data_IF_666322612217
#
_entry.id   IF_666322612217
#
_cell.length_a   1.000
_cell.length_b   1.000
_cell.length_c   1.000
_cell.angle_alpha   90.00
_cell.angle_beta   90.00
_cell.angle_gamma   90.00
#
_symmetry.space_group_name_H-M   'P 1'
#
loop_
_entity.id
_entity.type
_entity.pdbx_description
1 polymer ?
#
# COMPACT_ATOMS: atom_id res chain seq x y z
N UNK A 1 -37.70 16.46 67.59
CA UNK A 1 -38.11 15.81 68.71
C UNK A 1 -38.84 14.46 68.14
N UNK A 2 -37.95 13.57 68.11
CA UNK A 2 -38.75 11.56 68.31
C UNK A 2 -38.76 11.52 66.48
N UNK A 3 -38.05 10.56 66.56
CA UNK A 3 -37.61 9.13 66.65
C UNK A 3 -39.06 8.49 66.64
N UNK A 4 -39.00 7.27 65.91
CA UNK A 4 -38.22 5.85 65.35
C UNK A 4 -39.22 4.88 64.68
N UNK A 5 -38.94 4.13 64.10
CA UNK A 5 -39.05 2.93 63.68
C UNK A 5 -40.13 2.39 62.49
N UNK A 6 -39.65 1.48 61.19
CA UNK A 6 -39.60 0.35 61.26
C UNK A 6 -41.00 -0.61 60.93
N UNK A 7 -41.01 -1.10 59.85
CA UNK A 7 -40.25 -2.20 59.05
C UNK A 7 -41.05 -2.83 57.91
N UNK A 8 -41.18 -3.90 57.59
CA UNK A 8 -39.65 -5.12 57.17
C UNK A 8 -39.56 -5.64 55.76
N UNK A 9 -38.84 -5.87 54.97
CA UNK A 9 -38.37 -7.16 54.22
C UNK A 9 -39.08 -6.86 52.74
N UNK A 10 -38.24 -7.08 52.09
CA UNK A 10 -37.85 -8.65 51.30
C UNK A 10 -36.04 -8.66 50.80
N UNK A 11 -35.70 -9.28 51.23
CA UNK A 11 -34.41 -10.05 50.53
C UNK A 11 -34.15 -10.78 49.52
N UNK A 12 -33.63 -10.58 48.42
CA UNK A 12 -33.37 -11.11 47.39
C UNK A 12 -31.83 -10.38 46.61
N UNK A 13 -30.47 -10.86 46.95
CA UNK A 13 -29.92 -11.88 47.11
C UNK A 13 -29.32 -11.61 45.15
N UNK A 14 -28.13 -11.26 45.10
CA UNK A 14 -26.81 -11.35 44.28
C UNK A 14 -26.75 -11.17 43.09
N UNK A 15 -26.19 -10.55 42.25
CA UNK A 15 -25.03 -10.75 41.62
C UNK A 15 -23.93 -9.95 40.92
N UNK A 16 -22.80 -10.20 41.44
CA UNK A 16 -21.27 -9.77 40.31
C UNK A 16 -21.69 -9.35 39.02
N UNK A 17 -20.56 -8.65 38.41
CA UNK A 17 -20.31 -8.13 36.99
C UNK A 17 -21.01 -7.26 36.26
N UNK A 18 -20.57 -6.23 35.67
CA UNK A 18 -20.40 -5.58 34.52
C UNK A 18 -19.97 -4.43 34.43
N UNK A 19 -18.69 -4.48 34.15
CA UNK A 19 -17.77 -3.76 33.52
C UNK A 19 -18.30 -2.95 33.10
N UNK A 20 -18.10 -1.42 33.49
CA UNK A 20 -17.64 -0.31 32.65
C UNK A 20 -17.15 -0.27 31.31
N UNK A 21 -17.34 -0.26 30.12
CA UNK A 21 -17.03 -0.64 28.81
C UNK A 21 -17.00 0.97 28.12
N UNK A 22 -16.75 1.94 29.13
CA UNK A 22 -16.44 3.28 28.39
C UNK A 22 -15.16 3.25 27.30
N UNK A 23 -15.64 2.26 26.23
CA UNK A 23 -14.49 2.25 25.06
C UNK A 23 -14.54 3.79 24.66
N UNK A 24 -13.83 4.59 25.44
CA UNK A 24 -12.74 5.59 24.64
C UNK A 24 -12.11 5.33 23.13
N UNK A 25 -12.80 5.35 22.12
CA UNK A 25 -12.29 5.29 21.04
C UNK A 25 -11.86 6.72 20.63
N UNK A 26 -10.59 6.88 21.27
CA UNK A 26 -9.39 7.92 21.10
C UNK A 26 -9.02 7.50 19.92
N UNK A 27 -9.62 7.69 18.44
CA UNK A 27 -8.96 7.36 16.99
C UNK A 27 -8.48 9.22 17.35
N UNK A 28 -7.08 9.48 18.40
CA UNK A 28 -6.18 10.58 17.75
C UNK A 28 -5.42 10.17 16.57
N UNK A 29 -7.15 10.80 15.75
CA UNK A 29 -6.00 11.46 14.41
C UNK A 29 -5.10 12.70 15.08
N UNK A 30 -3.85 12.04 15.65
CA UNK A 30 -3.45 13.33 15.40
C UNK A 30 -2.86 13.88 14.05
N UNK A 31 -3.45 15.19 13.92
CA UNK A 31 -3.59 16.18 12.75
C UNK A 31 -2.00 15.89 12.72
N UNK A 32 -1.13 15.73 11.57
CA UNK A 32 0.03 15.56 11.44
C UNK A 32 0.18 17.54 11.06
N UNK A 33 1.16 17.83 12.24
CA UNK A 33 0.88 19.12 12.49
C UNK A 33 2.19 19.69 11.10
N UNK A 34 2.46 20.44 10.51
CA UNK A 34 3.55 20.73 9.83
C UNK A 34 4.43 21.62 10.77
N UNK A 35 5.66 21.03 10.37
CA UNK A 35 7.10 21.22 11.22
C UNK A 35 7.43 22.45 10.90
N UNK A 36 6.81 24.00 10.09
CA UNK A 36 7.49 24.60 9.69
C UNK A 36 6.84 25.97 9.22
N UNK A 37 6.49 27.25 9.04
CA UNK A 37 5.94 27.84 8.62
C UNK A 37 5.72 27.85 7.13
N UNK A 38 6.33 27.38 6.66
CA UNK A 38 5.98 26.29 5.11
C UNK A 38 4.88 25.55 4.64
N UNK A 39 4.45 25.08 6.05
CA UNK A 39 3.77 24.01 6.12
C UNK A 39 3.68 22.47 5.46
N UNK A 40 5.19 22.85 5.79
CA UNK A 40 6.09 21.45 4.73
C UNK A 40 5.65 20.10 6.09
N UNK A 41 4.95 18.98 5.72
CA UNK A 41 4.82 17.84 6.68
C UNK A 41 5.79 16.17 6.61
N UNK A 42 6.69 17.03 5.77
CA UNK A 42 7.44 15.69 5.57
C UNK A 42 7.92 15.57 4.56
N UNK A 43 9.12 14.31 4.14
CA UNK A 43 9.21 14.19 2.39
C UNK A 43 8.51 13.13 1.75
N UNK A 44 8.21 13.55 0.85
CA UNK A 44 7.14 12.40 0.00
C UNK A 44 8.05 11.87 -0.92
N UNK A 45 8.77 12.13 -2.18
CA UNK A 45 9.45 11.15 -2.73
C UNK A 45 11.26 11.55 -2.81
N UNK A 46 11.93 10.97 -3.17
CA UNK A 46 13.44 11.01 -4.14
C UNK A 46 13.45 10.77 -5.33
N UNK A 47 13.62 12.24 -5.69
CA UNK A 47 14.25 11.63 -6.98
C UNK A 47 15.23 11.42 -8.39
N UNK A 48 15.82 10.27 -8.93
CA UNK A 48 16.68 9.97 -9.34
C UNK A 48 17.12 9.88 -10.53
N UNK A 49 17.87 9.92 -11.69
CA UNK A 49 17.82 9.68 -13.13
C UNK A 49 18.71 8.53 -13.21
N UNK A 50 18.27 7.56 -13.91
CA UNK A 50 18.80 6.28 -14.09
C UNK A 50 19.27 6.11 -16.03
N UNK A 51 20.12 5.35 -16.41
CA UNK A 51 20.25 5.24 -17.92
C UNK A 51 19.49 4.30 -18.70
N UNK A 52 18.85 3.41 -17.55
CA UNK A 52 17.48 2.42 -18.46
C UNK A 52 16.87 2.00 -17.31
N UNK A 53 16.01 2.90 -17.87
CA UNK A 53 14.08 2.74 -16.43
C UNK A 53 13.99 0.97 -16.41
N UNK A 54 14.12 0.20 -17.53
CA UNK A 54 13.80 -1.75 -17.17
C UNK A 54 14.79 -1.74 -16.01
N UNK A 55 15.73 -1.43 -16.76
CA UNK A 55 16.84 -2.11 -15.24
C UNK A 55 16.75 -1.55 -13.81
N UNK A 56 16.71 -0.41 -13.96
CA UNK A 56 16.10 0.33 -12.55
C UNK A 56 15.04 -0.46 -12.22
N UNK A 57 13.96 -0.46 -12.37
CA UNK A 57 12.93 -1.18 -12.29
C UNK A 57 13.07 -2.78 -11.74
N UNK A 58 13.35 -3.09 -12.17
CA UNK A 58 13.97 -4.68 -12.02
C UNK A 58 15.03 -4.66 -11.04
N UNK A 59 15.89 -3.65 -10.78
CA UNK A 59 16.62 -3.65 -9.68
C UNK A 59 15.86 -3.12 -8.30
N UNK A 60 15.30 -2.35 -8.38
CA UNK A 60 14.37 -1.86 -7.08
C UNK A 60 13.24 -3.07 -7.03
N UNK A 61 12.36 -4.08 -7.96
CA UNK A 61 11.78 -4.63 -7.61
C UNK A 61 12.16 -5.62 -6.90
N UNK A 62 12.77 -6.57 -7.78
CA UNK A 62 13.52 -8.04 -7.91
C UNK A 62 14.36 -8.11 -6.72
N UNK A 63 15.49 -7.15 -6.77
CA UNK A 63 16.48 -7.12 -5.85
C UNK A 63 16.02 -6.49 -4.30
N UNK A 64 15.34 -5.22 -4.50
CA UNK A 64 14.83 -4.56 -3.54
C UNK A 64 13.83 -4.43 -2.52
N UNK A 65 12.88 -5.93 -3.19
CA UNK A 65 11.72 -5.97 -2.94
C UNK A 65 10.59 -4.92 -3.07
N UNK A 66 10.76 -3.60 -3.71
CA UNK A 66 10.10 -2.68 -3.80
C UNK A 66 8.59 -2.79 -4.77
N UNK A 67 8.02 -1.41 -4.66
CA UNK A 67 6.34 -1.99 -5.62
C UNK A 67 6.78 -0.48 -6.41
N UNK A 68 6.89 -0.66 -8.00
CA UNK A 68 6.54 0.45 -8.68
C UNK A 68 4.93 0.73 -8.69
N UNK A 69 4.71 1.41 -9.16
CA UNK A 69 3.31 2.15 -8.63
C UNK A 69 2.65 2.64 -10.10
N UNK A 70 3.31 4.00 -10.61
CA UNK A 70 2.62 4.53 -11.82
C UNK A 70 3.64 5.01 -12.71
N UNK A 71 3.66 4.90 -14.18
CA UNK A 71 4.66 5.60 -14.89
C UNK A 71 3.76 6.57 -15.58
N UNK A 72 4.40 7.63 -16.63
CA UNK A 72 4.21 8.56 -17.13
C UNK A 72 5.68 8.43 -17.77
N UNK A 73 4.42 9.12 -19.51
CA UNK A 73 5.74 9.78 -20.58
C UNK A 73 5.71 8.54 -21.35
N UNK A 74 6.46 8.69 -22.69
CA UNK A 74 7.60 9.30 -22.69
C UNK A 74 6.43 10.75 -22.64
N UNK A 75 7.15 11.67 -22.06
CA UNK A 75 6.67 13.29 -22.03
C UNK A 75 7.81 14.21 -22.94
N UNK A 76 7.50 14.64 -24.25
CA UNK A 76 8.35 15.64 -24.98
C UNK A 76 8.74 16.83 -24.11
N UNK A 77 10.22 17.03 -24.19
CA UNK A 77 10.48 18.23 -23.54
C UNK A 77 10.85 19.79 -24.54
N UNK A 78 10.46 20.43 -24.24
CA UNK A 78 10.51 21.75 -25.37
C UNK A 78 11.67 22.67 -24.79
N UNK A 79 12.01 23.64 -25.35
CA UNK A 79 13.28 24.25 -25.24
C UNK A 79 13.37 25.16 -24.07
N UNK A 80 12.19 25.24 -24.05
CA UNK A 80 12.09 26.43 -22.93
C UNK A 80 12.32 25.70 -21.65
N UNK A 81 11.61 24.79 -21.18
CA UNK A 81 11.62 23.71 -20.40
C UNK A 81 12.88 22.88 -19.92
N UNK A 82 13.57 22.55 -20.93
CA UNK A 82 15.05 22.20 -21.20
C UNK A 82 16.16 23.13 -20.37
N UNK A 83 15.64 24.28 -21.07
CA UNK A 83 16.64 25.91 -20.34
C UNK A 83 16.36 26.01 -18.99
N UNK A 84 15.26 26.30 -18.66
CA UNK A 84 14.49 26.32 -17.23
C UNK A 84 15.50 25.00 -16.39
N UNK A 85 14.94 23.90 -16.50
CA UNK A 85 15.79 22.86 -15.78
C UNK A 85 17.35 22.18 -15.94
N UNK A 86 17.84 23.35 -16.74
CA UNK A 86 19.40 22.93 -16.88
C UNK A 86 18.96 21.60 -17.75
N UNK A 87 18.62 21.29 -18.38
CA UNK A 87 18.66 20.11 -19.22
C UNK A 87 19.34 20.11 -20.45
N UNK A 88 20.07 19.45 -21.29
CA UNK A 88 20.91 19.69 -22.53
C UNK A 88 20.02 19.41 -23.54
N UNK A 89 20.03 20.59 -24.03
CA UNK A 89 19.32 21.03 -25.76
C UNK A 89 18.68 19.88 -26.45
N UNK A 90 19.84 18.87 -26.31
CA UNK A 90 19.95 17.68 -27.41
C UNK A 90 19.16 16.08 -26.47
N UNK A 91 18.61 16.23 -25.34
CA UNK A 91 18.40 15.46 -24.72
C UNK A 91 16.87 15.30 -24.96
N UNK A 92 16.37 13.91 -25.32
CA UNK A 92 14.87 13.76 -25.66
C UNK A 92 13.87 13.94 -24.76
N UNK A 93 12.85 13.29 -24.89
CA UNK A 93 11.30 12.86 -24.20
C UNK A 93 11.75 12.35 -22.57
N UNK A 94 11.36 12.50 -21.87
CA UNK A 94 11.73 11.60 -20.41
C UNK A 94 10.63 10.47 -20.07
N UNK A 95 10.80 9.74 -19.42
CA UNK A 95 9.91 8.72 -19.01
C UNK A 95 10.00 9.00 -17.64
N UNK A 96 9.00 8.49 -16.57
CA UNK A 96 9.02 8.76 -15.13
C UNK A 96 8.36 7.46 -14.47
N UNK A 97 9.07 7.23 -13.45
CA UNK A 97 8.09 5.68 -13.00
C UNK A 97 8.64 6.26 -11.42
N UNK A 98 7.36 5.97 -10.45
CA UNK A 98 6.98 6.01 -9.00
C UNK A 98 7.56 4.74 -8.62
N UNK A 99 8.04 4.56 -7.69
CA UNK A 99 8.51 2.92 -6.63
C UNK A 99 8.35 3.62 -5.25
N UNK A 100 7.64 2.59 -4.85
CA UNK A 100 7.13 2.65 -3.59
C UNK A 100 8.48 2.03 -2.83
N UNK A 101 9.08 2.34 -1.97
CA UNK A 101 10.20 1.71 -0.81
C UNK A 101 9.77 1.42 0.50
N UNK A 102 8.63 0.94 0.48
CA UNK A 102 8.14 0.44 1.67
C UNK A 102 7.41 1.28 2.39
N UNK A 103 7.86 1.54 3.44
CA UNK A 103 7.30 2.58 4.60
C UNK A 103 7.83 3.77 4.45
N UNK A 104 8.72 3.94 3.98
CA UNK A 104 9.11 5.82 3.72
C UNK A 104 9.16 6.39 2.42
N UNK A 105 9.93 7.53 2.19
CA UNK A 105 9.53 8.00 1.12
C UNK A 105 9.68 7.32 -0.12
N UNK A 106 8.67 7.76 -1.28
CA UNK A 106 9.07 6.85 -2.51
C UNK A 106 10.10 7.59 -3.08
N UNK A 107 10.83 6.22 -4.55
CA UNK A 107 11.32 6.95 -5.34
C UNK A 107 10.81 7.00 -6.96
N UNK A 108 11.34 8.70 -7.23
CA UNK A 108 10.90 8.72 -8.60
C UNK A 108 12.23 8.65 -9.22
N UNK A 109 11.86 7.99 -10.58
CA UNK A 109 12.67 7.52 -11.36
C UNK A 109 12.60 7.97 -12.81
N UNK A 110 13.94 8.95 -13.53
CA UNK A 110 13.98 9.62 -14.69
C UNK A 110 14.67 8.82 -15.36
N UNK A 111 13.91 8.07 -16.78
CA UNK A 111 15.26 8.07 -18.05
C UNK A 111 14.56 8.97 -19.27
N UNK A 112 15.65 9.47 -19.79
CA UNK A 112 15.97 10.49 -20.49
C UNK A 112 16.01 9.90 -21.75
N UNK A 113 15.58 9.89 -23.21
CA UNK A 113 15.38 9.06 -24.42
C UNK A 113 16.66 10.26 -25.13
N UNK A 114 17.68 9.37 -25.55
CA UNK A 114 18.91 10.26 -26.19
C UNK A 114 19.78 11.11 -25.25
N UNK A 115 19.69 10.81 -24.15
CA UNK A 115 20.21 11.59 -22.41
C UNK A 115 21.69 12.12 -22.92
N UNK A 116 21.65 13.24 -22.82
CA UNK A 116 22.99 14.07 -23.14
C UNK A 116 23.94 14.14 -21.90
N UNK A 117 23.49 13.83 -20.78
CA UNK A 117 24.15 13.96 -18.59
C UNK A 117 25.08 13.25 -19.20
N UNK A 118 26.29 13.62 -17.93
CA UNK A 118 26.99 13.19 -17.59
C UNK A 118 27.26 11.71 -17.43
N UNK A 119 27.88 10.82 -17.83
CA UNK A 119 27.67 9.67 -17.44
C UNK A 119 28.75 8.89 -16.22
N UNK A 120 30.09 10.42 -15.91
CA UNK A 120 30.69 10.23 -14.55
C UNK A 120 30.19 10.50 -13.85
N UNK A 121 30.58 9.13 -12.68
CA UNK A 121 30.16 9.15 -11.36
C UNK A 121 30.81 10.81 -10.48
N UNK A 122 29.98 11.51 -9.91
CA UNK A 122 30.78 12.45 -8.73
C UNK A 122 32.08 11.76 -7.79
N UNK A 123 32.81 12.62 -8.00
CA UNK A 123 33.87 12.16 -6.66
C UNK A 123 32.45 12.40 -4.99
N UNK A 124 33.12 11.76 -4.49
CA UNK A 124 32.21 12.05 -2.68
C UNK A 124 32.05 13.24 -1.98
N UNK A 125 33.22 13.30 -2.61
CA UNK A 125 33.08 15.70 -1.96
C UNK A 125 32.81 16.42 -3.28
N UNK A 126 32.00 16.01 -4.17
CA UNK A 126 31.46 16.51 -5.11
C UNK A 126 30.33 17.11 -4.88
N UNK A 127 29.41 18.66 -4.90
CA UNK A 127 28.39 19.18 -4.11
C UNK A 127 27.51 18.19 -4.61
N UNK A 128 27.19 17.62 -6.05
CA UNK A 128 26.07 16.66 -6.50
C UNK A 128 26.00 14.91 -5.95
N UNK A 129 27.13 15.10 -5.49
CA UNK A 129 27.14 13.59 -4.76
C UNK A 129 26.22 13.30 -3.46
N UNK A 130 25.22 12.37 -3.63
CA UNK A 130 24.57 11.84 -2.87
C UNK A 130 24.13 10.32 -2.46
N UNK A 131 23.28 9.86 -1.69
CA UNK A 131 22.52 8.67 -2.19
C UNK A 131 21.67 8.53 -1.47
N UNK A 132 20.80 7.42 -1.21
CA UNK A 132 19.66 7.09 -0.77
C UNK A 132 20.40 5.95 0.28
N UNK A 133 19.45 5.91 1.23
CA UNK A 133 19.82 5.09 2.79
C UNK A 133 18.63 4.44 2.91
N UNK A 134 18.89 3.33 3.15
CA UNK A 134 17.98 1.51 3.20
C UNK A 134 17.79 1.34 4.61
N UNK A 135 16.76 1.91 5.67
CA UNK A 135 16.87 1.16 6.70
C UNK A 135 16.51 -0.66 6.85
N UNK A 136 17.63 -1.47 7.60
CA UNK A 136 17.49 -3.19 7.30
C UNK A 136 17.70 -3.56 9.02
N UNK A 137 16.67 -4.50 9.28
CA UNK A 137 16.98 -4.99 10.37
C UNK A 137 18.30 -5.20 10.96
N UNK A 138 18.84 -6.36 9.73
CA UNK A 138 20.08 -7.39 10.05
C UNK A 138 20.72 -6.61 8.61
N UNK A 139 21.56 -5.79 9.08
CA UNK A 139 22.51 -5.69 8.34
C UNK A 139 23.74 -6.75 7.38
N UNK A 140 24.18 -7.68 8.05
CA UNK A 140 24.75 -9.02 7.79
C UNK A 140 23.66 -9.83 6.83
N UNK A 141 22.85 -9.81 7.06
CA UNK A 141 21.67 -10.84 6.16
C UNK A 141 21.66 -10.10 5.53
N UNK A 142 21.21 -8.52 5.14
CA UNK A 142 21.06 -7.76 3.69
C UNK A 142 22.44 -7.72 2.90
N UNK A 143 23.92 -7.36 3.51
CA UNK A 143 24.54 -7.61 2.84
C UNK A 143 24.86 -9.32 1.74
N UNK A 144 25.02 -10.22 2.73
CA UNK A 144 24.91 -11.36 2.12
C UNK A 144 23.96 -11.60 1.31
N UNK A 145 22.49 -10.98 1.28
CA UNK A 145 21.32 -11.26 0.47
C UNK A 145 22.10 -10.68 -0.73
N UNK A 146 22.84 -9.35 -0.80
CA UNK A 146 22.92 -8.59 -1.69
C UNK A 146 24.53 -8.76 -2.23
N UNK A 147 24.68 -9.62 -1.82
CA UNK A 147 25.88 -10.46 -2.51
C UNK A 147 25.78 -11.65 -3.07
N UNK A 148 24.90 -12.48 -2.56
CA UNK A 148 24.04 -13.10 -3.55
C UNK A 148 23.13 -12.71 -5.20
N UNK A 149 22.68 -11.38 -4.98
CA UNK A 149 22.46 -10.81 -6.36
C UNK A 149 23.47 -10.02 -7.27
N UNK A 150 24.70 -10.59 -7.05
CA UNK A 150 25.97 -9.65 -7.63
C UNK A 150 25.34 -8.15 -7.26
N UNK A 151 25.33 -8.00 -6.19
CA UNK A 151 25.25 -6.56 -5.75
C UNK A 151 26.64 -6.09 -5.12
N UNK A 152 27.38 -5.13 -5.88
CA UNK A 152 28.70 -4.57 -5.61
C UNK A 152 28.47 -3.97 -4.28
N UNK A 153 28.89 -4.45 -2.94
CA UNK A 153 29.63 -3.87 -1.92
C UNK A 153 30.56 -3.05 -1.62
N UNK A 154 30.52 -2.01 -0.99
CA UNK A 154 31.60 -0.65 -1.10
C UNK A 154 32.08 -0.98 0.15
N UNK A 155 32.95 -1.95 0.45
CA UNK A 155 33.87 -2.24 2.13
C UNK A 155 33.06 -3.14 2.76
N UNK A 156 32.79 -3.17 4.18
CA UNK A 156 32.51 -3.74 5.12
C UNK A 156 31.63 -2.95 5.81
N UNK A 157 30.10 -3.79 6.32
CA UNK A 157 29.78 -3.19 7.72
C UNK A 157 30.49 -2.52 8.80
N UNK A 158 30.14 -1.17 8.96
CA UNK A 158 30.90 0.07 9.93
C UNK A 158 29.94 0.44 10.98
N UNK A 159 30.02 -0.06 12.58
CA UNK A 159 29.26 0.42 13.20
C UNK A 159 30.17 1.28 13.97
N UNK A 160 29.32 2.34 13.79
CA UNK A 160 30.13 3.40 15.26
C UNK A 160 29.85 3.44 16.48
N UNK A 161 31.25 3.37 17.00
CA UNK A 161 31.75 3.06 18.38
C UNK A 161 30.98 3.87 19.52
N UNK A 162 30.79 5.24 19.41
CA UNK A 162 30.78 6.31 19.42
C UNK A 162 29.86 7.74 19.36
N UNK A 163 29.25 8.73 20.18
CA UNK A 163 29.10 9.73 19.58
C UNK A 163 27.58 9.52 19.42
N UNK A 164 26.77 10.61 18.52
CA UNK A 164 25.67 10.65 18.38
C UNK A 164 25.22 9.58 17.43
N UNK A 165 25.88 9.34 16.79
CA UNK A 165 25.71 7.79 15.73
C UNK A 165 26.06 6.80 16.54
N UNK A 166 26.78 6.65 17.80
CA UNK A 166 26.63 4.94 18.52
C UNK A 166 25.60 4.19 18.54
N UNK A 167 26.42 2.68 18.22
CA UNK A 167 25.61 1.67 17.60
C UNK A 167 24.54 1.70 16.62
N UNK A 168 25.08 2.68 15.33
CA UNK A 168 24.77 2.93 14.35
C UNK A 168 25.65 1.99 13.17
N UNK A 169 24.85 1.25 13.06
CA UNK A 169 25.92 0.30 11.63
C UNK A 169 25.39 0.65 10.27
N UNK A 170 26.65 0.40 9.21
CA UNK A 170 26.22 1.11 7.80
C UNK A 170 27.37 0.60 6.64
N UNK A 171 26.16 0.28 5.53
CA UNK A 171 27.46 -0.03 4.55
C UNK A 171 27.03 0.90 3.10
N UNK A 172 27.53 1.33 2.34
CA UNK A 172 27.63 1.44 0.90
C UNK A 172 27.49 0.41 0.26
N UNK A 173 26.54 0.54 -1.05
CA UNK A 173 26.74 -0.82 -2.46
C UNK A 173 26.35 0.05 -3.65
N UNK A 174 26.26 -0.35 -4.91
CA UNK A 174 26.05 0.12 -6.36
C UNK A 174 25.15 -0.11 -6.72
N UNK A 175 24.00 0.14 -7.40
CA UNK A 175 23.30 -0.28 -8.54
C UNK A 175 23.92 -0.75 -9.58
N UNK A 176 23.01 -1.54 -10.30
CA UNK A 176 23.82 -1.99 -11.71
C UNK A 176 24.31 -0.96 -12.91
N UNK A 177 23.86 0.37 -12.76
CA UNK A 177 24.76 1.41 -12.93
C UNK A 177 25.36 2.08 -12.33
N UNK A 178 26.24 1.97 -11.34
CA UNK A 178 26.91 2.42 -10.40
C UNK A 178 26.72 3.54 -9.51
N UNK A 179 25.21 4.07 -9.23
CA UNK A 179 24.46 5.06 -8.67
C UNK A 179 25.19 4.65 -7.02
N UNK A 180 25.87 5.11 -6.26
CA UNK A 180 25.98 4.90 -4.40
C UNK A 180 24.46 4.54 -4.12
N UNK A 181 24.59 3.87 -2.72
CA UNK A 181 23.40 3.72 -2.03
C UNK A 181 23.58 3.29 -0.72
N UNK A 182 23.08 3.55 0.13
CA UNK A 182 23.46 3.07 1.63
C UNK A 182 22.21 1.99 2.30
N UNK A 183 22.85 0.96 3.24
CA UNK A 183 22.17 0.27 4.12
C UNK A 183 22.82 0.32 5.18
N UNK A 184 21.37 1.33 6.25
CA UNK A 184 21.71 1.47 7.76
C UNK A 184 20.78 0.58 8.39
N UNK A 185 21.70 0.36 9.85
CA UNK A 185 20.60 -0.59 11.02
C UNK A 185 20.84 0.10 12.60
N UNK A 186 20.10 0.27 12.60
CA UNK A 186 19.95 0.94 14.05
C UNK A 186 19.02 0.23 15.26
N UNK A 187 18.53 -1.07 15.52
CA UNK A 187 18.00 -2.01 16.17
C UNK A 187 17.53 -1.28 17.41
N UNK A 188 18.61 -1.04 18.21
CA UNK A 188 18.63 0.26 19.63
C UNK A 188 18.57 1.18 19.49
N UNK A 189 17.99 1.73 18.95
CA UNK A 189 18.74 3.28 18.79
C UNK A 189 19.91 3.85 18.28
N UNK A 190 20.25 5.40 17.94
CA UNK A 190 21.41 5.69 18.29
C UNK A 190 22.07 6.19 19.46
N UNK A 191 23.09 6.57 19.12
CA UNK A 191 23.58 7.20 20.87
C UNK A 191 22.87 8.80 21.16
N UNK A 192 22.98 9.40 20.10
CA UNK A 192 21.54 10.63 20.98
C UNK A 192 20.46 10.37 21.56
N UNK A 193 19.95 9.19 21.37
CA UNK A 193 18.66 9.30 21.90
C UNK A 193 18.81 8.55 23.20
N UNK A 194 19.65 8.48 23.32
CA UNK A 194 20.03 8.37 25.31
C UNK A 194 19.41 9.28 25.96
N UNK A 195 20.05 10.47 25.44
CA UNK A 195 19.55 11.74 26.39
C UNK A 195 18.14 12.05 25.94
N UNK A 196 17.25 11.01 25.35
CA UNK A 196 15.40 11.57 25.54
C UNK A 196 15.49 13.20 24.54
N UNK A 197 16.14 13.41 23.77
CA UNK A 197 16.55 14.66 23.01
C UNK A 197 14.40 14.73 23.02
N UNK A 198 13.77 16.31 22.27
CA UNK A 198 12.99 16.68 22.48
C UNK A 198 12.08 16.76 21.18
N UNK A 199 13.44 16.12 20.12
CA UNK A 199 12.93 15.83 18.96
C UNK A 199 14.20 14.91 18.37
N UNK A 200 13.85 13.70 17.78
CA UNK A 200 14.13 12.78 17.03
C UNK A 200 14.08 12.67 15.74
N UNK A 201 15.43 12.04 15.55
CA UNK A 201 15.63 11.72 13.58
C UNK A 201 14.27 10.79 13.39
N UNK A 202 13.44 10.86 12.21
CA UNK A 202 12.50 10.16 11.34
C UNK A 202 13.13 8.66 11.08
N UNK A 203 12.65 7.78 11.50
CA UNK A 203 13.05 6.30 11.33
C UNK A 203 11.97 5.22 10.83
N UNK A 204 12.36 4.28 10.02
CA UNK A 204 11.35 3.34 9.54
C UNK A 204 11.36 1.84 10.53
N UNK A 205 11.90 2.00 11.42
CA UNK A 205 12.21 0.63 12.36
C UNK A 205 11.08 0.06 12.67
N UNK A 206 10.39 0.85 13.21
CA UNK A 206 9.19 0.61 13.75
C UNK A 206 7.90 0.16 13.16
N UNK A 207 7.99 0.10 11.79
CA UNK A 207 6.92 0.28 11.04
C UNK A 207 6.99 -0.90 10.14
N UNK A 208 6.11 -1.92 10.07
CA UNK A 208 6.13 -3.36 9.61
C UNK A 208 5.94 -2.82 7.89
N UNK A 209 6.13 -2.96 7.29
CA UNK A 209 5.94 -3.12 5.59
C UNK A 209 4.83 -4.09 5.38
N UNK A 210 3.55 -3.92 5.01
CA UNK A 210 2.53 -4.86 4.95
C UNK A 210 3.27 -5.13 3.24
N UNK A 211 3.57 -6.49 3.06
CA UNK A 211 3.61 -7.41 2.19
C UNK A 211 2.67 -7.90 1.33
N UNK A 212 2.49 -7.82 0.43
CA UNK A 212 1.69 -8.90 -0.49
C UNK A 212 1.33 -10.22 -0.01
N UNK A 213 0.12 -10.40 0.49
CA UNK A 213 0.48 -11.57 0.84
C UNK A 213 0.23 -13.00 0.40
N UNK A 214 1.20 -13.87 0.01
CA UNK A 214 1.10 -14.97 -0.90
C UNK A 214 -0.28 -15.37 -1.10
N UNK A 215 -1.45 -15.15 0.06
CA UNK A 215 -2.32 -15.46 0.02
C UNK A 215 -3.29 -14.74 -1.45
N UNK A 216 -2.75 -13.43 -1.92
CA UNK A 216 -3.20 -13.03 -2.39
C UNK A 216 -3.22 -13.51 -4.04
N UNK A 217 -2.12 -14.52 -4.20
CA UNK A 217 -2.15 -15.20 -5.29
C UNK A 217 -2.45 -16.88 -5.20
N UNK A 218 -3.03 -17.26 -3.88
CA UNK A 218 -3.77 -18.24 -3.97
C UNK A 218 -5.10 -18.54 -4.68
N UNK A 219 -5.08 -18.84 -5.41
CA UNK A 219 -6.19 -19.36 -6.78
C UNK A 219 -7.75 -20.38 -6.03
N UNK A 220 -7.42 -20.62 -4.61
CA UNK A 220 -8.51 -21.38 -3.96
C UNK A 220 -8.52 -20.41 -3.02
N UNK A 221 -8.14 -19.15 -2.69
CA UNK A 221 -8.36 -18.34 -1.27
C UNK A 221 -9.51 -17.34 -2.14
N UNK A 222 -8.96 -16.29 -3.33
CA UNK A 222 -9.19 -15.97 -4.43
C UNK A 222 -11.09 -16.35 -5.12
N UNK A 223 -10.97 -18.08 -5.40
CA UNK A 223 -12.38 -18.77 -5.55
C UNK A 223 -13.00 -18.43 -4.63
N UNK A 224 -12.91 -18.44 -3.57
CA UNK A 224 -13.59 -18.14 -2.03
C UNK A 224 -14.39 -16.97 -1.60
N UNK A 225 -13.46 -16.13 -2.22
CA UNK A 225 -13.93 -14.50 -2.31
C UNK A 225 -15.16 -14.53 -3.36
N UNK A 226 -14.64 -15.04 -4.58
CA UNK A 226 -15.72 -14.97 -5.58
C UNK A 226 -16.71 -15.89 -5.39
N UNK A 227 -17.10 -16.96 -4.21
CA UNK A 227 -18.23 -17.87 -4.04
C UNK A 227 -18.75 -16.83 -2.80
N UNK A 228 -18.05 -15.69 -1.70
CA UNK A 228 -18.96 -15.15 -1.00
C UNK A 228 -19.45 -13.96 -0.88
N UNK A 229 -18.79 -13.24 -2.92
CA UNK A 229 -19.40 -12.20 -3.83
C UNK A 229 -20.37 -12.96 -4.12
N UNK A 230 -20.33 -13.39 -4.87
CA UNK A 230 -21.76 -14.62 -5.00
C UNK A 230 -23.31 -14.40 -3.67
N UNK A 231 -22.79 -14.81 -2.42
CA UNK A 231 -23.45 -14.87 -1.13
C UNK A 231 -24.40 -13.16 -0.78
N UNK A 232 -22.99 -12.39 -1.13
CA UNK A 232 -23.84 -11.13 -1.08
C UNK A 232 -24.42 -10.50 -1.84
N UNK A 233 -24.42 -10.73 -3.51
CA UNK A 233 -25.05 -10.14 -3.90
C UNK A 233 -26.78 -10.79 -4.13
N UNK A 234 -27.01 -12.09 -3.66
CA UNK A 234 -27.90 -12.73 -3.08
C UNK A 234 -28.52 -12.67 -2.25
N UNK A 235 -27.84 -11.76 -0.63
CA UNK A 235 -28.27 -11.88 0.21
C UNK A 235 -29.14 -10.91 0.38
N UNK A 236 -30.18 -11.56 1.43
CA UNK A 236 -31.52 -10.70 1.00
C UNK A 236 -31.27 -9.39 2.76
N UNK A 237 -31.10 -10.22 3.84
CA UNK A 237 -30.80 -10.08 5.36
C UNK A 237 -29.91 -9.26 5.06
N UNK A 238 -30.09 -7.96 5.61
CA UNK A 238 -29.09 -6.81 5.41
C UNK A 238 -28.07 -6.99 6.47
N UNK A 239 -28.00 -7.75 7.90
CA UNK A 239 -27.12 -7.70 8.60
C UNK A 239 -26.01 -9.03 8.17
N UNK A 240 -26.32 -9.92 7.98
CA UNK A 240 -25.70 -10.91 6.96
C UNK A 240 -25.18 -10.30 5.69
N UNK A 241 -25.69 -9.53 5.13
CA UNK A 241 -24.74 -8.68 4.03
C UNK A 241 -23.85 -8.03 4.04
N UNK A 242 -24.30 -7.01 5.11
CA UNK A 242 -23.08 -6.32 6.02
C UNK A 242 -22.02 -7.03 6.18
N UNK A 243 -22.50 -8.39 6.93
CA UNK A 243 -20.98 -8.94 7.60
C UNK A 243 -19.92 -9.85 6.76
N UNK A 244 -20.97 -10.36 5.47
CA UNK A 244 -19.99 -10.74 4.01
C UNK A 244 -19.26 -9.74 3.55
N UNK A 245 -19.62 -8.55 3.36
CA UNK A 245 -19.23 -7.36 2.55
C UNK A 245 -18.06 -6.85 3.08
N UNK A 246 -18.20 -6.69 4.98
CA UNK A 246 -17.03 -6.25 5.66
C UNK A 246 -15.53 -7.30 5.24
N UNK A 247 -16.38 -8.78 5.44
CA UNK A 247 -15.00 -9.86 4.97
C UNK A 247 -14.80 -9.70 3.81
N UNK A 248 -15.01 -9.42 2.67
CA UNK A 248 -15.01 -9.56 0.85
C UNK A 248 -14.55 -8.32 0.36
N UNK A 249 -14.91 -7.27 1.00
CA UNK A 249 -14.12 -6.19 0.71
C UNK A 249 -13.33 -5.37 1.07
N UNK A 250 -12.54 -4.58 0.83
CA UNK A 250 -11.76 -3.28 1.15
C UNK A 250 -12.64 -2.35 2.07
N UNK A 251 -12.77 -1.18 3.26
CA UNK A 251 -13.92 -0.47 2.83
C UNK A 251 -13.46 0.40 1.96
N UNK A 252 -12.87 0.80 1.44
CA UNK A 252 -12.97 2.09 0.51
C UNK A 252 -12.70 1.21 -1.16
N UNK A 253 -13.48 -0.09 -1.59
CA UNK A 253 -13.80 -0.61 -2.58
C UNK A 253 -14.21 0.35 -3.58
N UNK A 254 -13.65 0.07 -4.99
CA UNK A 254 -14.38 0.90 -5.96
C UNK A 254 -15.33 -0.71 -7.05
N UNK A 255 -16.52 -0.43 -7.49
CA UNK A 255 -17.25 -1.13 -8.06
C UNK A 255 -17.56 -0.28 -9.54
N UNK A 256 -17.13 -0.41 -10.12
CA UNK A 256 -17.14 0.63 -11.77
C UNK A 256 -17.98 -0.24 -12.81
N UNK A 257 -18.82 0.26 -13.12
CA UNK A 257 -20.23 -0.12 -14.41
C UNK A 257 -19.90 1.05 -15.21
N UNK A 258 -20.17 0.73 -16.63
CA UNK A 258 -20.53 1.45 -17.86
C UNK A 258 -20.88 2.96 -17.40
N UNK A 259 -21.72 2.58 -16.34
CA UNK A 259 -22.28 4.20 -16.10
C UNK A 259 -22.14 4.57 -14.84
N UNK A 260 -21.70 4.43 -14.02
CA UNK A 260 -21.48 4.55 -12.88
C UNK A 260 -20.50 4.19 -11.71
N UNK A 261 -19.97 4.31 -11.04
CA UNK A 261 -18.88 4.22 -9.80
C UNK A 261 -19.23 4.40 -8.64
N UNK A 262 -18.99 3.32 -7.80
CA UNK A 262 -19.50 3.02 -6.26
C UNK A 262 -19.01 2.86 -5.59
N UNK A 263 -18.20 3.90 -4.62
CA UNK A 263 -17.37 3.89 -3.52
C UNK A 263 -17.66 3.13 -2.20
N UNK A 264 -16.94 2.23 -1.71
CA UNK A 264 -17.32 1.54 -0.63
C UNK A 264 -18.30 1.09 -0.17
N UNK A 265 -18.19 -0.25 0.91
CA UNK A 265 -18.88 -0.98 0.94
C UNK A 265 -20.62 -0.69 0.98
N UNK A 266 -21.18 0.70 1.60
CA UNK A 266 -22.34 0.88 1.92
C UNK A 266 -23.35 1.39 0.45
N UNK A 267 -22.36 2.13 -0.55
CA UNK A 267 -22.93 2.51 -1.47
C UNK A 267 -23.22 1.25 -2.57
N UNK A 268 -22.25 0.22 -2.27
CA UNK A 268 -22.58 -1.18 -3.51
C UNK A 268 -23.10 -2.14 -2.61
N UNK A 269 -23.56 -1.60 -1.14
CA UNK A 269 -24.94 -2.77 -0.32
C UNK A 269 -26.19 -1.98 -0.80
N UNK A 270 -26.27 -0.61 -1.05
CA UNK A 270 -26.89 0.22 -1.17
C UNK A 270 -27.83 0.03 -2.69
N UNK A 271 -26.88 -0.49 -4.15
CA UNK A 271 -27.05 -0.65 -5.22
C UNK A 271 -27.44 -2.27 -5.31
N UNK A 272 -26.98 -3.45 -4.38
CA UNK A 272 -27.73 -4.55 -4.38
C UNK A 272 -29.08 -4.71 -4.06
N UNK A 273 -29.16 -3.68 -2.92
CA UNK A 273 -30.72 -3.68 -2.72
C UNK A 273 -31.65 -3.03 -3.77
N UNK A 274 -31.24 -2.44 -4.39
CA UNK A 274 -32.43 -1.37 -5.48
C UNK A 274 -32.47 -3.03 -6.73
N UNK A 275 -31.05 -3.21 -7.31
CA UNK A 275 -31.24 -4.31 -7.91
C UNK A 275 -32.15 -5.26 -7.67
N UNK A 276 -32.29 -5.99 -6.38
CA UNK A 276 -33.17 -7.12 -5.81
C UNK A 276 -34.52 -6.76 -5.86
N UNK A 277 -34.85 -5.62 -5.28
CA UNK A 277 -36.22 -5.07 -5.50
C UNK A 277 -37.04 -4.41 -6.31
N UNK A 278 -36.31 -4.47 -7.82
CA UNK A 278 -36.51 -4.44 -8.76
C UNK A 278 -36.87 -5.91 -9.57
N UNK A 279 -35.81 -7.04 -8.89
CA UNK A 279 -35.67 -8.52 -9.57
C UNK A 279 -35.97 -8.95 -8.15
N UNK A 280 -37.13 -9.14 -7.56
CA UNK A 280 -36.74 -10.51 -6.50
C UNK A 280 -36.72 -11.59 -6.48
N UNK A 281 -37.27 -12.36 -7.89
CA UNK A 281 -37.33 -13.61 -7.54
C UNK A 281 -35.85 -13.88 -8.47
N UNK A 282 -35.20 -12.85 -8.84
CA UNK A 282 -34.21 -13.60 -9.80
C UNK A 282 -32.76 -13.56 -8.48
N UNK A 283 -31.89 -14.21 -9.48
CA UNK A 283 -30.50 -14.79 -8.16
C UNK A 283 -29.26 -14.90 -9.47
N UNK A 284 -28.21 -14.19 -8.93
CA UNK A 284 -26.98 -14.38 -9.55
C UNK A 284 -26.21 -15.96 -9.44
N UNK A 285 -25.62 -16.42 -10.71
CA UNK A 285 -25.57 -17.46 -10.39
C UNK A 285 -24.16 -17.74 -11.77
N UNK A 286 -23.14 -18.10 -11.02
CA UNK A 286 -21.59 -18.37 -11.50
C UNK A 286 -21.34 -19.58 -12.71
N UNK A 287 -21.31 -18.73 -14.24
CA UNK A 287 -20.74 -19.78 -15.02
C UNK A 287 -19.35 -20.60 -14.96
N UNK A 288 -18.69 -19.39 -14.92
CA UNK A 288 -17.11 -19.83 -14.66
C UNK A 288 -16.57 -18.66 -13.90
N UNK A 289 -15.69 -19.15 -13.14
CA UNK A 289 -14.09 -18.69 -12.57
C UNK A 289 -13.05 -18.69 -12.89
N UNK A 290 -12.31 -17.56 -13.79
CA UNK A 290 -11.23 -17.41 -13.69
C UNK A 290 -9.83 -16.67 -13.53
N UNK A 291 -9.49 -17.49 -12.83
CA UNK A 291 -8.11 -16.58 -11.50
C UNK A 291 -6.78 -16.74 -12.27
N UNK A 292 -5.94 -15.53 -12.13
CA UNK A 292 -5.00 -15.06 -12.83
C UNK A 292 -4.14 -14.27 -11.51
N UNK A 293 -3.04 -15.28 -10.76
CA UNK A 293 -2.66 -14.07 -9.46
C UNK A 293 -3.85 -13.35 -8.81
N UNK A 294 -3.86 -12.42 -8.58
CA UNK A 294 -4.55 -11.54 -7.91
C UNK A 294 -5.75 -10.75 -8.90
N UNK A 295 -6.05 -10.66 -9.71
CA UNK A 295 -7.07 -10.60 -10.95
C UNK A 295 -7.96 -12.20 -10.72
N UNK A 296 -9.17 -12.02 -10.83
CA UNK A 296 -10.37 -12.93 -11.16
C UNK A 296 -11.23 -12.59 -12.15
N UNK A 297 -12.04 -13.43 -12.81
CA UNK A 297 -12.85 -13.24 -14.28
C UNK A 297 -14.14 -13.77 -13.22
N UNK A 298 -14.61 -13.47 -12.65
CA UNK A 298 -16.52 -14.11 -12.73
C UNK A 298 -17.43 -14.46 -13.62
N UNK A 299 -17.67 -14.84 -14.96
CA UNK A 299 -18.70 -14.51 -16.08
C UNK A 299 -20.10 -15.14 -15.12
N UNK A 300 -20.86 -14.42 -15.46
CA UNK A 300 -22.14 -15.00 -14.63
C UNK A 300 -23.59 -14.47 -14.77
N UNK A 301 -24.74 -15.00 -14.69
CA UNK A 301 -25.92 -14.80 -15.06
C UNK A 301 -26.71 -14.49 -14.03
N UNK A 302 -27.48 -14.04 -14.62
CA UNK A 302 -28.99 -12.85 -13.66
C UNK A 302 -30.14 -13.17 -13.96
N UNK A 303 -31.13 -14.13 -13.27
CA UNK A 303 -32.35 -14.35 -13.98
C UNK A 303 -32.79 -14.82 -12.64
N UNK A 304 -34.08 -15.28 -12.88
CA UNK A 304 -35.12 -16.17 -12.50
C UNK A 304 -34.99 -18.09 -11.89
N UNK A 305 -35.44 -19.14 -12.14
CA UNK A 305 -35.84 -20.20 -11.61
C UNK A 305 -35.79 -20.58 -13.41
N UNK A 306 -36.91 -20.49 -13.50
CA UNK A 306 -37.14 -20.54 -14.87
C UNK A 306 -36.30 -19.91 -16.32
N UNK A 307 -35.65 -18.75 -16.08
CA UNK A 307 -35.02 -18.11 -16.91
C UNK A 307 -33.83 -17.52 -16.38
N UNK A 308 -32.92 -18.72 -16.20
CA UNK A 308 -31.64 -18.22 -15.33
C UNK A 308 -30.84 -17.13 -15.81
N UNK A 309 -30.74 -17.01 -17.44
CA UNK A 309 -29.67 -16.15 -18.20
C UNK A 309 -30.57 -15.01 -18.88
N UNK A 310 -31.50 -14.79 -17.47
CA UNK A 310 -32.25 -12.87 -18.65
C UNK A 310 -31.08 -12.25 -19.31
N UNK A 311 -30.23 -11.82 -17.74
CA UNK A 311 -28.78 -10.86 -18.01
C UNK A 311 -27.55 -12.06 -18.06
N UNK A 312 -26.52 -11.65 -18.62
CA UNK A 312 -25.21 -11.94 -18.63
C UNK A 312 -24.04 -10.94 -18.19
N UNK A 313 -23.17 -11.41 -17.88
CA UNK A 313 -22.04 -10.45 -17.50
C UNK A 313 -20.57 -11.21 -17.42
N UNK A 314 -19.77 -10.77 -16.75
CA UNK A 314 -18.12 -10.64 -16.43
C UNK A 314 -17.92 -9.81 -15.28
N UNK A 315 -17.49 -10.14 -14.18
CA UNK A 315 -16.95 -9.14 -13.24
C UNK A 315 -15.65 -9.51 -13.14
N UNK A 316 -14.76 -8.19 -13.01
CA UNK A 316 -13.25 -8.69 -12.69
C UNK A 316 -12.55 -7.66 -11.38
N UNK A 317 -12.43 -8.69 -10.70
CA UNK A 317 -12.07 -8.24 -9.48
C UNK A 317 -10.22 -8.30 -9.48
N UNK A 318 -10.00 -7.11 -8.55
CA UNK A 318 -8.64 -6.45 -8.59
C UNK A 318 -8.69 -7.22 -6.77
N UNK A 319 -7.65 -8.25 -6.08
CA UNK A 319 -7.46 -8.06 -4.36
C UNK A 319 -6.47 -8.00 -4.39
N UNK A 320 -6.28 -7.40 -3.29
CA UNK A 320 -5.06 -7.04 -2.19
C UNK A 320 -5.64 -7.68 -1.18
N UNK A 321 -4.34 -7.99 -0.28
CA UNK A 321 -4.78 -8.52 1.42
C UNK A 321 -5.69 -9.05 1.39
N UNK A 322 -6.22 -9.91 0.93
CA UNK A 322 -7.57 -10.87 1.16
C UNK A 322 -8.44 -10.26 0.92
N UNK A 323 -8.73 -8.97 0.18
CA UNK A 323 -10.03 -8.18 -0.03
C UNK A 323 -10.18 -7.83 -1.11
N UNK A 324 -11.08 -7.80 -2.06
CA UNK A 324 -11.68 -6.93 -2.92
C UNK A 324 -11.39 -5.19 -3.26
N UNK A 325 -10.49 -4.90 -3.51
CA UNK A 325 -10.07 -3.49 -3.73
C UNK A 325 -10.76 -2.71 -4.97
N UNK A 326 -10.86 -3.58 -6.24
CA UNK A 326 -11.78 -2.70 -7.21
C UNK A 326 -12.37 -4.37 -7.56
N UNK A 327 -13.68 -3.77 -8.25
CA UNK A 327 -14.84 -4.75 -9.21
C UNK A 327 -15.00 -4.20 -10.55
N UNK A 328 -14.82 -4.40 -11.19
CA UNK A 328 -15.35 -4.06 -12.87
C UNK A 328 -16.34 -4.62 -13.17
N UNK A 329 -17.14 -4.20 -13.55
CA UNK A 329 -18.28 -4.98 -13.97
C UNK A 329 -18.88 -4.76 -15.44
N UNK A 330 -18.63 -5.79 -16.05
CA UNK A 330 -19.15 -5.74 -17.66
C UNK A 330 -20.26 -6.59 -17.87
N UNK A 331 -21.86 -5.79 -18.28
CA UNK A 331 -23.03 -6.88 -18.36
C UNK A 331 -22.90 -6.56 -20.39
N UNK A 332 -23.23 -8.13 -20.37
CA UNK A 332 -23.37 -8.35 -21.78
C UNK A 332 -24.47 -7.58 -22.68
N UNK A 333 -24.14 -6.95 -23.87
CA UNK A 333 -25.08 -6.40 -24.63
C UNK A 333 -25.92 -7.65 -25.84
N UNK A 334 -27.27 -7.35 -25.52
CA UNK A 334 -28.19 -8.19 -26.69
C UNK A 334 -28.16 -7.58 -27.67
#
# INVERSE_FOLDING_TARGET
MKTIHKKSNKKVQTSAAAILNLILLFSASEKTAAQTSAGIVGIDHVGINVPDLNKAVTFFNDVLSFTPVTQLGPIPLDADWKKLNHINPNTGAVTIKMINAGNGASIEVFEYADNKGSKTHPNTDDIGASHIAFYVNDINAAVQYLKSKDVKIIGEPFTMPSGDTAGETWVYFETPWGSKMELVSYPNGKGYEKSHPKTILWSPKNVSVKKVSPDDFDSKKNTAIVENHLKIWNEKDETKRKALLNQVYAVNVEMVDRHFIAEGIENISKFIVELQTKNPDFRFTAKSVETNHNIVRLYWQFGSKEKPAVVSGMDLFVIENGKVQKLYVFVDQK
#
